data_IF_452141114178
#
_entry.id   IF_452141114178
#
_cell.length_a   1.000
_cell.length_b   1.000
_cell.length_c   1.000
_cell.angle_alpha   90.00
_cell.angle_beta   90.00
_cell.angle_gamma   90.00
#
_symmetry.space_group_name_H-M   'P 1'
#
loop_
_entity.id
_entity.type
_entity.pdbx_description
1 polymer ?
#
# COMPACT_ATOMS: atom_id res chain seq x y z
N UNK A 1 26.11 6.24 26.67
CA UNK A 1 26.30 5.94 25.11
C UNK A 1 25.32 7.30 24.37
N UNK A 2 26.31 8.47 24.52
CA UNK A 2 25.60 9.56 23.15
C UNK A 2 24.95 9.08 22.23
N UNK A 3 23.73 9.97 22.57
CA UNK A 3 22.76 10.61 21.29
C UNK A 3 22.94 11.02 20.58
N UNK A 4 24.16 10.96 19.33
CA UNK A 4 24.29 11.90 18.99
C UNK A 4 22.90 12.40 17.46
N UNK A 5 22.72 14.03 17.99
CA UNK A 5 21.41 14.51 17.93
C UNK A 5 21.64 14.45 16.14
N UNK A 6 20.36 13.97 15.76
CA UNK A 6 20.70 14.22 14.31
C UNK A 6 20.33 15.10 13.35
N UNK A 7 21.29 15.90 12.19
CA UNK A 7 21.26 17.01 11.95
C UNK A 7 20.14 17.54 11.28
N UNK A 8 19.49 18.73 11.38
CA UNK A 8 18.56 19.11 11.17
C UNK A 8 18.44 18.81 9.82
N UNK A 9 19.13 18.92 8.93
CA UNK A 9 18.40 18.59 7.21
C UNK A 9 18.20 17.08 7.17
N UNK A 10 18.68 16.17 8.08
CA UNK A 10 18.23 15.39 7.63
C UNK A 10 16.33 14.61 8.03
N UNK A 11 15.28 15.19 7.39
CA UNK A 11 14.28 14.90 7.39
C UNK A 11 13.43 13.76 7.46
N UNK A 12 14.43 12.60 6.64
CA UNK A 12 13.62 11.37 6.65
C UNK A 12 14.09 10.87 7.91
N UNK A 13 15.09 11.06 8.34
CA UNK A 13 15.63 10.23 9.40
C UNK A 13 14.82 10.48 10.73
N UNK A 14 14.52 11.93 10.48
CA UNK A 14 12.98 12.42 11.44
C UNK A 14 12.18 11.74 11.59
N UNK A 15 11.70 11.89 10.53
CA UNK A 15 10.07 11.03 10.20
C UNK A 15 10.47 9.58 10.77
N UNK A 16 11.27 9.07 10.22
CA UNK A 16 11.48 7.65 10.84
C UNK A 16 11.64 7.16 12.29
N UNK A 17 12.22 8.46 12.99
CA UNK A 17 12.49 8.09 14.32
C UNK A 17 10.93 8.77 14.57
N UNK A 18 10.80 9.26 14.73
CA UNK A 18 8.88 9.83 14.94
C UNK A 18 8.12 8.53 14.58
N UNK A 19 7.90 7.83 13.05
CA UNK A 19 7.15 6.68 12.83
C UNK A 19 7.47 5.50 14.08
N UNK A 20 8.89 5.02 14.25
CA UNK A 20 9.10 4.14 15.39
C UNK A 20 8.58 4.42 16.95
N UNK A 21 8.83 5.96 16.82
CA UNK A 21 7.76 6.02 18.58
C UNK A 21 6.48 6.15 18.27
N UNK A 22 5.81 6.34 17.21
CA UNK A 22 4.49 6.31 17.08
C UNK A 22 4.20 4.96 17.23
N UNK A 23 4.80 3.81 16.69
CA UNK A 23 4.64 2.54 16.11
C UNK A 23 4.75 1.70 17.79
N UNK A 24 4.95 2.53 19.26
CA UNK A 24 5.11 1.97 20.07
C UNK A 24 3.60 2.02 20.70
N UNK A 25 2.89 3.23 20.25
CA UNK A 25 1.50 3.85 21.13
C UNK A 25 0.78 3.24 20.93
N UNK A 26 -0.42 2.83 22.04
CA UNK A 26 -1.56 1.79 21.49
C UNK A 26 -2.40 2.72 20.60
N UNK A 27 -2.22 3.51 19.77
CA UNK A 27 -3.12 4.15 18.55
C UNK A 27 -2.69 3.92 17.15
N UNK A 28 -1.44 3.06 17.23
CA UNK A 28 -0.58 2.52 15.83
C UNK A 28 -1.48 1.95 15.10
N UNK A 29 -1.89 1.17 15.91
CA UNK A 29 -3.17 -0.16 15.53
C UNK A 29 -4.34 0.50 14.38
N UNK A 30 -4.81 1.75 15.10
CA UNK A 30 -5.99 2.30 14.61
C UNK A 30 -5.10 3.41 12.88
N UNK A 31 -4.02 3.98 13.73
CA UNK A 31 -3.44 4.69 12.17
C UNK A 31 -2.95 3.67 10.99
N UNK A 32 -2.45 2.72 11.08
CA UNK A 32 -2.40 1.72 10.54
C UNK A 32 -3.52 0.83 9.71
N UNK A 33 -4.49 1.12 10.01
CA UNK A 33 -5.88 0.31 9.95
C UNK A 33 -6.14 1.92 8.92
N UNK A 34 -6.39 3.33 9.29
CA UNK A 34 -6.72 3.75 8.38
C UNK A 34 -5.79 4.43 7.34
N UNK A 35 -4.05 3.99 7.59
CA UNK A 35 -3.08 4.38 5.99
C UNK A 35 -3.47 3.51 5.26
N UNK A 36 -3.94 1.90 5.94
CA UNK A 36 -4.22 0.89 4.34
C UNK A 36 -5.18 1.59 3.98
N UNK A 37 -6.38 1.47 4.50
CA UNK A 37 -7.72 1.88 3.93
C UNK A 37 -7.58 3.29 2.99
N UNK A 38 -6.96 4.35 3.19
CA UNK A 38 -6.72 5.51 2.56
C UNK A 38 -5.94 5.01 0.92
N UNK A 39 -4.69 4.10 1.59
CA UNK A 39 -4.33 3.90 0.45
C UNK A 39 -4.68 3.01 -1.10
N UNK A 40 -5.89 2.65 -0.26
CA UNK A 40 -6.28 1.91 -1.21
C UNK A 40 -7.44 2.12 -2.31
N UNK A 41 -7.50 3.70 -1.98
CA UNK A 41 -8.19 4.66 -3.31
C UNK A 41 -7.75 5.87 -3.50
N UNK A 42 -6.46 6.43 -2.27
CA UNK A 42 -5.69 7.96 -2.73
C UNK A 42 -3.86 7.01 -2.41
N UNK A 43 -3.18 7.66 -3.04
CA UNK A 43 -2.04 7.24 -3.06
C UNK A 43 -1.13 8.26 -1.73
N UNK A 44 -1.45 7.99 -0.77
CA UNK A 44 -0.28 8.93 0.25
C UNK A 44 0.63 8.18 0.47
N UNK A 45 0.58 7.56 1.79
CA UNK A 45 1.63 6.50 2.45
C UNK A 45 1.41 5.30 2.27
N UNK A 46 2.31 4.27 1.99
CA UNK A 46 2.72 3.15 1.88
C UNK A 46 2.24 2.47 3.49
N UNK A 47 1.14 1.26 3.66
CA UNK A 47 0.85 1.10 5.07
C UNK A 47 2.70 0.32 5.09
N UNK A 48 3.23 -0.15 4.64
CA UNK A 48 4.42 -0.52 5.13
C UNK A 48 5.53 0.37 5.94
N UNK A 49 5.60 1.69 5.50
CA UNK A 49 5.88 2.50 6.70
C UNK A 49 5.80 2.36 8.07
N UNK A 50 4.20 1.88 8.48
CA UNK A 50 4.12 1.67 9.77
C UNK A 50 3.99 0.35 10.20
N UNK A 51 3.60 -0.93 8.98
CA UNK A 51 3.47 -1.85 9.66
C UNK A 51 4.92 -2.40 10.37
N UNK A 52 6.05 -2.35 9.08
CA UNK A 52 7.52 -2.78 9.64
C UNK A 52 7.49 -2.04 10.71
N UNK A 53 7.55 -1.01 11.41
CA UNK A 53 8.27 -0.92 12.35
C UNK A 53 7.26 -1.60 13.81
N UNK A 54 6.35 -1.30 13.34
CA UNK A 54 5.23 -2.01 14.51
C UNK A 54 5.51 -3.50 14.53
N UNK A 55 6.00 -4.20 13.57
CA UNK A 55 6.44 -5.52 13.84
C UNK A 55 7.63 -5.67 14.43
N UNK A 56 8.38 -4.76 14.26
CA UNK A 56 10.11 -5.24 14.91
C UNK A 56 9.66 -4.89 16.12
N UNK A 57 8.77 -3.96 16.77
CA UNK A 57 8.12 -3.37 18.30
C UNK A 57 7.68 -4.65 19.30
N UNK A 58 7.02 -5.05 18.44
CA UNK A 58 5.93 -5.84 19.13
C UNK A 58 5.99 -6.99 18.06
N UNK A 59 7.19 -7.86 17.69
CA UNK A 59 6.66 -9.30 16.96
C UNK A 59 5.73 -10.37 17.12
N UNK A 60 5.46 -10.66 18.27
CA UNK A 60 4.38 -11.86 18.47
C UNK A 60 3.10 -10.77 18.02
N UNK A 61 2.93 -9.69 17.78
CA UNK A 61 1.76 -9.36 17.50
C UNK A 61 1.48 -9.20 15.55
N UNK A 62 2.72 -9.38 15.12
CA UNK A 62 3.09 -9.23 13.72
C UNK A 62 2.07 -9.31 12.50
N UNK A 63 1.03 -10.79 12.89
CA UNK A 63 -0.21 -11.16 12.49
C UNK A 63 -0.90 -10.71 12.15
N UNK A 64 -1.23 -9.80 13.47
CA UNK A 64 -2.57 -8.65 13.83
C UNK A 64 -2.56 -7.84 13.19
N UNK A 65 -1.09 -7.15 13.11
CA UNK A 65 -0.87 -5.97 12.49
C UNK A 65 -1.19 -6.24 10.89
N UNK A 66 -0.54 -7.34 10.25
CA UNK A 66 -0.83 -7.64 8.92
C UNK A 66 -2.66 -7.95 8.62
N UNK A 67 -3.14 -8.28 9.71
CA UNK A 67 -4.67 -8.76 9.44
C UNK A 67 -5.45 -7.48 9.34
N UNK A 68 -4.80 -6.39 10.36
CA UNK A 68 -5.69 -5.16 10.09
C UNK A 68 -5.14 -4.43 9.00
N UNK A 69 -4.01 -4.33 8.74
CA UNK A 69 -3.74 -3.63 7.51
C UNK A 69 -4.72 -4.12 5.78
N UNK A 70 -4.89 -5.87 6.17
CA UNK A 70 -5.49 -6.63 5.14
C UNK A 70 -6.98 -5.62 5.26
N UNK A 71 -7.65 -5.95 6.35
CA UNK A 71 -9.03 -5.04 6.75
C UNK A 71 -9.01 -3.70 6.17
N UNK A 72 -8.06 -3.19 7.15
CA UNK A 72 -8.17 -1.69 6.05
C UNK A 72 -7.97 -1.42 4.73
N UNK A 73 -6.83 -2.55 4.23
CA UNK A 73 -7.12 -2.07 2.72
C UNK A 73 -8.16 -2.72 1.57
N UNK A 74 -8.80 -3.58 2.37
CA UNK A 74 -9.81 -4.30 1.50
C UNK A 74 -11.00 -3.44 2.03
N UNK A 75 -11.42 -2.87 2.83
CA UNK A 75 -12.41 -1.84 3.31
C UNK A 75 -11.92 -0.48 2.22
N UNK A 76 -11.10 0.11 2.17
CA UNK A 76 -10.59 0.93 1.24
C UNK A 76 -10.84 0.84 -0.66
N UNK A 77 -10.57 -0.17 -0.84
CA UNK A 77 -10.57 -0.96 -2.23
C UNK A 77 -12.03 -1.18 -2.56
N UNK A 78 -12.81 -1.39 -1.56
CA UNK A 78 -14.42 -1.48 -1.61
C UNK A 78 -14.90 0.09 -2.01
N UNK A 79 -14.05 1.30 -1.29
CA UNK A 79 -14.66 2.82 -1.49
C UNK A 79 -14.28 3.10 -3.16
N UNK A 80 -12.57 2.43 -3.66
CA UNK A 80 -12.54 2.83 -4.52
C UNK A 80 -13.32 2.40 -5.67
N UNK A 81 -14.10 0.72 -5.58
CA UNK A 81 -14.45 0.42 -6.58
C UNK A 81 -15.97 1.23 -6.27
N UNK A 82 -16.67 1.13 -5.79
CA UNK A 82 -17.89 1.87 -5.58
C UNK A 82 -17.54 3.60 -5.67
N UNK A 83 -17.58 4.16 -4.82
CA UNK A 83 -17.57 5.44 -5.04
C UNK A 83 -17.08 6.61 -5.93
N UNK A 84 -15.71 5.63 -5.76
CA UNK A 84 -14.17 6.64 -6.78
C UNK A 84 -14.71 6.78 -7.84
N UNK A 85 -14.78 5.05 -8.39
CA UNK A 85 -15.23 4.78 -10.04
C UNK A 85 -16.69 5.43 -10.03
N UNK A 86 -17.64 5.86 -9.34
CA UNK A 86 -18.75 6.17 -9.41
C UNK A 86 -18.75 7.36 -10.17
N UNK A 87 -17.74 8.67 -9.42
CA UNK A 87 -17.64 9.68 -9.16
C UNK A 87 -16.83 10.05 -10.57
N UNK A 88 -15.88 9.31 -10.74
CA UNK A 88 -15.18 9.09 -12.27
C UNK A 88 -15.95 8.94 -13.45
N UNK A 89 -16.83 7.89 -13.31
CA UNK A 89 -17.34 7.80 -14.43
C UNK A 89 -18.23 8.48 -14.79
N UNK A 90 -18.64 8.92 -13.92
CA UNK A 90 -19.58 10.60 -14.56
C UNK A 90 -18.93 11.72 -14.91
N UNK A 91 -17.22 11.68 -14.91
CA UNK A 91 -16.62 12.85 -16.07
C UNK A 91 -15.63 12.27 -16.38
N UNK A 92 -15.05 10.80 -16.62
CA UNK A 92 -13.98 10.26 -16.92
C UNK A 92 -14.16 10.04 -18.66
N UNK A 93 -14.58 10.26 -19.39
CA UNK A 93 -14.77 10.24 -20.69
C UNK A 93 -14.37 11.78 -20.87
N UNK A 94 -14.86 12.83 -20.32
CA UNK A 94 -14.45 13.98 -20.47
C UNK A 94 -13.14 14.17 -20.08
N UNK A 95 -12.10 13.71 -19.18
CA UNK A 95 -11.02 13.93 -18.87
C UNK A 95 -9.83 12.83 -19.39
N UNK A 96 -10.42 11.25 -19.52
CA UNK A 96 -9.88 10.79 -20.56
C UNK A 96 -9.94 10.25 -21.61
N UNK A 97 -10.98 10.29 -22.30
CA UNK A 97 -11.49 10.22 -23.63
C UNK A 97 -12.35 8.45 -23.53
N UNK A 98 -13.50 8.71 -24.16
CA UNK A 98 -13.82 7.60 -24.77
C UNK A 98 -13.10 6.39 -24.89
N UNK A 99 -12.27 6.49 -25.79
CA UNK A 99 -11.36 5.33 -26.45
C UNK A 99 -10.49 5.08 -25.34
N UNK A 100 -9.52 5.08 -24.32
CA UNK A 100 -8.84 5.23 -23.40
C UNK A 100 -9.94 4.10 -22.33
N UNK A 101 -11.04 4.75 -22.26
CA UNK A 101 -11.95 4.04 -21.27
C UNK A 101 -12.41 2.63 -21.67
N UNK A 102 -12.95 2.63 -23.05
CA UNK A 102 -13.28 1.44 -23.81
C UNK A 102 -12.15 0.03 -23.27
N UNK A 103 -11.12 0.86 -23.73
CA UNK A 103 -9.43 0.10 -23.60
C UNK A 103 -9.56 -0.85 -22.20
N UNK A 104 -9.67 0.23 -21.67
CA UNK A 104 -9.38 -0.08 -20.02
C UNK A 104 -11.23 -1.11 -19.40
N UNK A 105 -11.72 -1.04 -20.06
CA UNK A 105 -13.27 -1.41 -19.85
C UNK A 105 -13.06 -3.16 -20.27
N UNK A 106 -12.29 -3.09 -21.62
CA UNK A 106 -11.86 -4.17 -22.55
C UNK A 106 -11.05 -4.84 -21.99
N UNK A 107 -10.05 -4.42 -21.35
CA UNK A 107 -9.15 -5.79 -20.76
C UNK A 107 -9.29 -5.91 -19.41
N UNK A 108 -10.10 -5.27 -18.43
CA UNK A 108 -10.40 -5.66 -17.53
C UNK A 108 -11.68 -6.53 -17.41
N UNK A 109 -12.13 -6.31 -18.07
CA UNK A 109 -13.69 -7.65 -18.96
C UNK A 109 -13.22 -8.77 -18.91
N UNK A 110 -11.83 -8.87 -19.69
CA UNK A 110 -11.48 -10.25 -19.81
C UNK A 110 -10.46 -10.95 -18.61
N UNK A 111 -9.53 -10.20 -18.17
CA UNK A 111 -8.71 -10.37 -16.80
C UNK A 111 -8.53 -9.48 -15.61
N UNK A 112 -9.55 -8.72 -15.70
CA UNK A 112 -9.57 -7.48 -14.94
C UNK A 112 -8.94 -8.13 -13.01
N UNK A 113 -9.29 -9.24 -12.57
CA UNK A 113 -9.15 -10.02 -11.82
C UNK A 113 -8.16 -10.46 -11.21
N UNK A 114 -7.76 -10.85 -12.53
CA UNK A 114 -6.01 -11.02 -11.86
C UNK A 114 -5.04 -9.82 -12.28
N UNK A 115 -5.57 -8.53 -13.05
CA UNK A 115 -4.74 -7.56 -12.72
C UNK A 115 -4.81 -6.57 -11.00
N UNK A 116 -6.14 -6.83 -10.36
CA UNK A 116 -6.37 -6.83 -9.09
C UNK A 116 -5.79 -7.17 -8.18
N UNK A 117 -5.16 -8.79 -8.65
CA UNK A 117 -4.85 -9.80 -7.85
C UNK A 117 -3.15 -9.34 -7.96
N UNK A 118 -2.86 -9.16 -8.90
CA UNK A 118 -1.37 -8.83 -9.54
C UNK A 118 -0.83 -7.25 -8.46
N UNK A 119 -1.89 -6.39 -8.64
CA UNK A 119 -1.53 -5.12 -7.79
C UNK A 119 -1.58 -5.01 -6.41
N UNK A 120 -2.86 -6.09 -5.83
CA UNK A 120 -3.19 -6.15 -4.57
C UNK A 120 -1.56 -6.75 -3.98
N UNK A 121 -0.75 -7.68 -4.35
CA UNK A 121 -0.06 -8.61 -4.59
C UNK A 121 1.78 -7.34 -4.45
N UNK A 122 1.70 -6.38 -5.46
CA UNK A 122 3.28 -6.00 -5.94
C UNK A 122 3.03 -4.30 -5.43
N UNK A 123 4.29 -3.40 -5.76
CA UNK A 123 3.82 -2.12 -5.44
C UNK A 123 3.34 -1.41 -6.60
N UNK A 124 2.70 -1.72 -7.19
CA UNK A 124 2.17 -1.32 -8.29
C UNK A 124 0.52 -0.36 -7.85
N UNK A 125 0.41 1.04 -8.50
CA UNK A 125 -0.29 1.67 -7.62
C UNK A 125 -2.19 1.01 -7.63
N UNK A 126 -2.41 0.90 -6.06
CA UNK A 126 -3.23 -0.37 -6.32
C UNK A 126 -4.58 0.07 -6.13
N UNK A 127 -4.66 1.64 -5.75
CA UNK A 127 -5.63 2.56 -5.89
C UNK A 127 -6.13 2.66 -7.44
N UNK A 128 -5.14 2.53 -8.14
CA UNK A 128 -5.78 2.35 -10.05
C UNK A 128 -6.58 1.31 -10.20
N UNK A 129 -5.97 0.14 -9.81
CA UNK A 129 -6.92 -0.94 -10.33
C UNK A 129 -8.02 -1.22 -9.78
N UNK A 130 -8.21 -0.76 -8.02
CA UNK A 130 -9.35 -0.62 -7.57
C UNK A 130 -10.85 -0.04 -8.06
N UNK A 131 -9.94 1.39 -8.64
CA UNK A 131 -10.89 2.18 -9.16
C UNK A 131 -11.27 2.00 -10.85
N UNK A 132 -10.40 1.71 -11.48
CA UNK A 132 -10.48 0.73 -12.76
C UNK A 132 -11.76 -0.61 -12.63
N UNK A 133 -11.09 -1.22 -11.98
CA UNK A 133 -12.48 -2.47 -11.79
C UNK A 133 -13.48 -2.00 -11.07
N UNK A 134 -13.84 -0.48 -10.72
CA UNK A 134 -15.52 -0.39 -10.31
C UNK A 134 -15.71 0.30 -11.88
N UNK A 135 -14.81 1.41 -12.54
CA UNK A 135 -15.24 1.78 -13.90
C UNK A 135 -15.77 0.70 -14.67
N UNK A 136 -14.92 -0.06 -14.75
CA UNK A 136 -15.58 -1.99 -15.88
C UNK A 136 -16.34 -2.93 -15.14
N UNK A 137 -17.37 -2.49 -14.09
CA UNK A 137 -17.88 -2.96 -13.66
C UNK A 137 -17.82 -4.61 -13.54
N UNK A 138 -16.73 -5.56 -12.79
CA UNK A 138 -15.85 -6.36 -12.73
C UNK A 138 -17.13 -7.09 -11.38
N UNK A 139 -17.17 -8.12 -11.59
CA UNK A 139 -17.75 -9.16 -10.51
C UNK A 139 -17.14 -8.71 -9.27
N UNK A 140 -18.16 -8.11 -8.40
CA UNK A 140 -17.44 -7.89 -6.98
C UNK A 140 -17.26 -8.87 -6.40
N UNK A 141 -17.74 -10.01 -6.25
CA UNK A 141 -17.24 -10.98 -5.77
C UNK A 141 -15.93 -11.27 -5.75
N UNK A 142 -15.50 -11.84 -7.12
CA UNK A 142 -14.10 -11.84 -7.43
C UNK A 142 -13.21 -10.83 -7.57
N UNK A 143 -13.60 -9.51 -7.67
CA UNK A 143 -12.60 -8.49 -7.32
C UNK A 143 -12.14 -8.25 -5.64
N UNK A 144 -13.33 -9.01 -4.70
CA UNK A 144 -12.96 -8.48 -3.38
C UNK A 144 -11.88 -10.22 -3.17
N UNK A 145 -12.22 -11.06 -3.88
CA UNK A 145 -11.61 -12.33 -3.31
C UNK A 145 -9.79 -12.11 -3.83
N UNK A 146 -9.64 -11.17 -5.14
CA UNK A 146 -8.48 -10.93 -5.39
C UNK A 146 -7.99 -9.87 -4.09
N UNK A 147 -8.53 -8.43 -3.97
CA UNK A 147 -8.26 -8.10 -3.48
C UNK A 147 -7.92 -8.62 -1.83
N UNK A 148 -8.27 -9.30 -1.45
CA UNK A 148 -8.42 -10.34 0.41
C UNK A 148 -7.04 -11.20 0.20
N UNK A 149 -7.31 -11.75 -0.56
CA UNK A 149 -5.99 -12.93 -1.17
C UNK A 149 -4.69 -12.12 -1.19
N UNK A 150 -4.54 -11.31 -2.56
CA UNK A 150 -3.56 -10.33 -2.77
C UNK A 150 -2.78 -9.65 -1.61
N UNK A 151 -3.48 -9.37 -0.59
CA UNK A 151 -3.21 -8.04 0.21
C UNK A 151 -2.78 -9.30 1.46
N UNK A 152 -3.46 -9.95 2.08
CA UNK A 152 -3.16 -11.30 2.91
C UNK A 152 -1.67 -11.65 2.10
N UNK A 153 -1.34 -12.56 1.29
CA UNK A 153 -0.63 -12.53 0.82
C UNK A 153 0.71 -11.58 0.99
N UNK A 154 0.73 -10.61 0.70
CA UNK A 154 1.14 -9.28 0.46
C UNK A 154 1.62 -8.67 2.11
N UNK A 155 0.80 -8.81 2.76
CA UNK A 155 1.72 -8.22 4.40
C UNK A 155 1.97 -9.06 5.25
N UNK A 156 0.89 -10.51 4.69
CA UNK A 156 1.58 -11.35 5.33
C UNK A 156 3.08 -12.31 5.13
N UNK A 157 3.64 -11.83 4.28
CA UNK A 157 4.96 -12.07 3.69
C UNK A 157 5.96 -10.76 4.29
N UNK A 158 5.59 -9.42 3.93
CA UNK A 158 6.20 -8.20 5.05
C UNK A 158 6.20 -8.56 5.85
N UNK A 159 5.38 -8.82 7.33
CA UNK A 159 4.86 -9.36 8.39
C UNK A 159 5.81 -10.71 9.04
N UNK A 160 5.28 -11.68 8.01
CA UNK A 160 6.79 -13.23 8.50
C UNK A 160 8.26 -12.78 7.93
N UNK A 161 8.57 -12.07 7.22
CA UNK A 161 9.86 -11.60 6.74
C UNK A 161 10.08 -10.65 8.25
N UNK A 162 9.72 -9.71 8.47
CA UNK A 162 10.03 -9.29 9.57
C UNK A 162 9.78 -10.46 11.42
N UNK A 163 8.74 -10.79 11.38
CA UNK A 163 8.58 -11.77 12.45
C UNK A 163 10.21 -12.70 12.30
N UNK A 164 11.23 -13.06 10.94
CA UNK A 164 11.60 -14.08 10.86
C UNK A 164 13.04 -13.87 11.35
N UNK A 165 13.26 -12.31 10.67
CA UNK A 165 14.60 -11.79 10.33
C UNK A 165 14.74 -10.75 11.89
N UNK A 166 13.75 -10.36 12.33
CA UNK A 166 13.85 -9.65 13.65
C UNK A 166 14.59 -8.20 13.71
N UNK A 167 15.68 -8.86 14.84
CA UNK A 167 16.46 -7.22 14.94
C UNK A 167 17.21 -6.93 13.87
N UNK A 168 17.77 -7.90 12.87
CA UNK A 168 18.62 -8.01 11.88
C UNK A 168 18.04 -6.95 10.76
N UNK A 169 16.31 -7.82 10.15
CA UNK A 169 15.61 -6.25 9.96
C UNK A 169 16.09 -4.84 10.07
N UNK A 170 15.93 -4.74 11.36
CA UNK A 170 16.26 -3.01 11.85
C UNK A 170 17.54 -2.96 11.57
N UNK A 171 18.59 -3.43 11.97
CA UNK A 171 19.94 -2.82 11.67
C UNK A 171 20.16 -2.94 9.99
N UNK A 172 19.76 -3.84 9.31
CA UNK A 172 19.63 -4.12 7.58
C UNK A 172 18.74 -2.72 7.18
N UNK A 173 18.00 -2.13 7.77
CA UNK A 173 17.77 -0.74 7.35
C UNK A 173 17.76 0.09 7.51
N UNK A 174 18.40 0.21 8.43
CA UNK A 174 19.54 1.36 9.42
C UNK A 174 20.36 1.52 8.30
N UNK A 175 20.90 0.44 7.83
CA UNK A 175 22.13 1.14 7.66
C UNK A 175 22.02 1.13 5.84
N UNK A 176 21.04 0.44 4.86
CA UNK A 176 20.81 0.66 3.92
C UNK A 176 19.58 1.54 3.69
N UNK A 177 18.78 1.90 4.35
CA UNK A 177 17.70 2.88 4.73
C UNK A 177 17.79 3.75 2.80
N UNK A 178 19.03 5.13 3.20
CA UNK A 178 18.88 5.72 1.84
C UNK A 178 19.37 5.24 0.68
N UNK A 179 19.71 3.67 0.27
CA UNK A 179 19.89 3.29 -0.67
C UNK A 179 18.49 2.96 -1.17
N UNK A 180 17.50 2.03 -0.13
CA UNK A 180 16.24 1.66 -0.78
C UNK A 180 14.90 2.67 -1.38
N UNK A 181 15.45 3.89 -0.40
CA UNK A 181 14.61 5.24 -0.65
C UNK A 181 15.15 5.59 -1.87
N UNK A 182 16.07 5.85 -2.50
CA UNK A 182 16.42 5.89 -3.83
C UNK A 182 16.35 5.06 -5.05
N UNK A 183 15.89 3.86 -4.62
CA UNK A 183 15.96 3.10 -5.44
C UNK A 183 14.33 2.87 -5.63
N UNK A 184 13.62 2.83 -4.75
CA UNK A 184 12.12 2.86 -4.65
C UNK A 184 11.61 4.60 -5.19
N UNK A 185 12.38 5.54 -5.30
CA UNK A 185 12.01 6.82 -6.15
C UNK A 185 12.79 6.84 -7.57
N UNK A 186 13.56 6.05 -7.90
CA UNK A 186 14.13 5.82 -9.41
C UNK A 186 13.21 5.09 -9.59
N UNK A 187 12.60 3.54 -9.23
CA UNK A 187 11.68 2.73 -9.61
C UNK A 187 9.90 3.40 -10.15
N UNK A 188 9.50 4.42 -8.93
CA UNK A 188 8.73 5.44 -9.28
C UNK A 188 8.56 5.86 -10.47
N UNK A 189 9.83 7.07 -10.47
CA UNK A 189 9.83 7.65 -11.50
C UNK A 189 10.31 7.13 -13.08
N UNK A 190 10.86 5.69 -12.71
CA UNK A 190 10.84 5.09 -14.08
C UNK A 190 9.67 4.38 -14.70
N UNK A 191 8.67 4.39 -13.51
CA UNK A 191 7.06 3.77 -13.99
C UNK A 191 6.53 4.74 -14.56
N UNK A 192 6.55 6.20 -13.29
CA UNK A 192 6.12 7.16 -14.27
C UNK A 192 6.36 7.80 -15.68
N UNK A 193 7.42 7.37 -16.19
CA UNK A 193 8.02 7.80 -17.53
C UNK A 193 7.16 6.65 -18.64
N UNK A 194 7.04 5.42 -18.13
CA UNK A 194 6.63 4.24 -18.67
C UNK A 194 5.20 4.35 -19.32
N UNK A 195 4.01 5.15 -18.13
CA UNK A 195 3.07 5.74 -18.50
C UNK A 195 2.71 6.60 -19.08
#
# INVERSE_FOLDING_TARGET
MEQQATPKWALHRRLYEWVLGFAATPMAPIVLFCIAFVEAFMPFVPPDALLIPMCLEKRKKSSLFAAISVVGSVAGAMVGFFIIASLISGGAEWIFGEEQIEAVVAEFGVRGHLWVFVAALTLVPFFVLTTAAGVAELNFGMFLAACVVGRSLRYGIVAGIVWWIGQAAKVFIEKWFNLITILVCVLAAFVWWLI
#
